data_IF_056130087683
#
_entry.id   IF_056130087683
#
_cell.length_a   1.000
_cell.length_b   1.000
_cell.length_c   1.000
_cell.angle_alpha   90.00
_cell.angle_beta   90.00
_cell.angle_gamma   90.00
#
_symmetry.space_group_name_H-M   'P 1'
#
loop_
_entity.id
_entity.type
_entity.pdbx_description
1 polymer ?
#
# COMPACT_ATOMS: atom_id res chain seq x y z
N UNK A 1 -15.12 13.29 5.64
CA UNK A 1 -15.12 13.17 3.77
C UNK A 1 -13.78 12.77 3.33
N UNK A 2 -13.95 11.79 2.49
CA UNK A 2 -12.76 11.05 2.00
C UNK A 2 -12.56 11.91 0.84
N UNK A 3 -11.23 12.47 0.50
CA UNK A 3 -10.92 13.52 -0.69
C UNK A 3 -10.40 12.21 -1.35
N UNK A 4 -11.49 12.02 -2.77
CA UNK A 4 -10.83 11.17 -3.88
C UNK A 4 -10.11 12.20 -4.37
N UNK A 5 -8.65 11.83 -4.83
CA UNK A 5 -7.31 12.20 -5.61
C UNK A 5 -8.08 12.19 -7.10
N UNK A 6 -7.63 12.46 -8.06
CA UNK A 6 -8.55 12.64 -9.45
C UNK A 6 -7.23 12.39 -10.20
N UNK A 7 -6.75 11.82 -10.64
CA UNK A 7 -5.84 11.54 -12.23
C UNK A 7 -5.13 12.40 -12.96
N UNK A 8 -6.46 13.42 -13.03
CA UNK A 8 -5.98 14.39 -13.76
C UNK A 8 -4.61 15.22 -13.85
N UNK A 9 -4.23 15.29 -12.64
CA UNK A 9 -2.75 15.88 -12.56
C UNK A 9 -1.55 14.57 -12.24
N UNK A 10 -1.81 13.38 -12.62
CA UNK A 10 -0.90 12.17 -12.55
C UNK A 10 -0.85 12.35 -14.34
N UNK A 11 -1.79 12.49 -15.17
CA UNK A 11 -1.63 12.17 -16.92
C UNK A 11 -0.29 13.40 -17.02
N UNK A 12 -0.36 14.73 -16.72
CA UNK A 12 0.17 15.63 -17.20
C UNK A 12 1.93 15.70 -16.75
N UNK A 13 2.19 15.40 -16.04
CA UNK A 13 3.65 14.76 -14.92
C UNK A 13 4.35 13.60 -15.94
N UNK A 14 3.67 12.81 -16.24
CA UNK A 14 3.67 11.70 -16.75
C UNK A 14 4.30 11.52 -18.16
N UNK A 15 4.27 12.24 -19.07
CA UNK A 15 4.30 12.78 -20.39
C UNK A 15 5.84 13.17 -20.48
N UNK A 16 6.43 13.63 -19.36
CA UNK A 16 7.86 13.42 -19.66
C UNK A 16 8.57 12.59 -19.12
N UNK A 17 8.65 11.56 -18.09
CA UNK A 17 9.10 11.22 -17.94
C UNK A 17 9.24 9.22 -18.38
N UNK A 18 8.15 8.82 -19.07
CA UNK A 18 8.22 7.60 -19.79
C UNK A 18 9.38 7.74 -20.92
N UNK A 19 9.48 9.15 -21.72
CA UNK A 19 10.09 9.61 -22.96
C UNK A 19 11.56 8.82 -22.58
N UNK A 20 11.99 8.75 -21.13
CA UNK A 20 13.06 8.29 -21.11
C UNK A 20 13.63 6.65 -20.86
N UNK A 21 12.35 5.79 -20.50
CA UNK A 21 12.62 4.38 -20.20
C UNK A 21 12.49 3.90 -21.85
N UNK A 22 11.93 4.20 -22.56
CA UNK A 22 11.59 3.60 -23.51
C UNK A 22 13.02 3.50 -24.43
N UNK A 23 14.10 3.75 -24.69
CA UNK A 23 15.04 4.36 -25.59
C UNK A 23 15.81 3.09 -25.80
N UNK A 24 16.00 2.03 -24.96
CA UNK A 24 16.85 0.98 -24.84
C UNK A 24 16.43 -0.20 -25.52
N UNK A 25 15.66 -0.37 -26.14
CA UNK A 25 15.54 -1.58 -27.38
C UNK A 25 15.41 -1.46 -28.37
N UNK A 26 16.57 -0.77 -29.17
CA UNK A 26 16.72 -1.47 -30.34
C UNK A 26 16.47 -2.79 -31.12
N UNK A 27 15.41 -3.13 -31.67
CA UNK A 27 15.26 -4.40 -32.48
C UNK A 27 15.80 -3.76 -33.63
N UNK A 28 16.71 -4.64 -34.08
CA UNK A 28 16.88 -4.64 -35.72
C UNK A 28 15.98 -5.90 -35.98
N UNK A 29 14.77 -5.92 -37.06
CA UNK A 29 14.67 -6.88 -37.61
C UNK A 29 14.63 -5.85 -38.94
N UNK A 30 15.21 -6.34 -40.20
CA UNK A 30 15.29 -5.91 -41.69
C UNK A 30 13.98 -7.35 -42.00
N UNK A 31 12.88 -6.61 -42.20
CA UNK A 31 12.07 -7.57 -42.94
C UNK A 31 11.35 -6.44 -44.10
N UNK A 32 11.85 -6.88 -45.62
CA UNK A 32 11.11 -6.40 -46.34
C UNK A 32 9.66 -6.77 -46.14
N UNK A 33 8.96 -5.76 -46.64
CA UNK A 33 7.22 -5.87 -45.96
C UNK A 33 6.80 -5.39 -47.33
N UNK A 34 5.70 -5.93 -48.09
CA UNK A 34 5.21 -5.45 -49.14
C UNK A 34 3.69 -4.89 -49.19
N UNK A 35 4.06 -3.67 -50.00
CA UNK A 35 3.49 -3.04 -50.08
C UNK A 35 2.06 -2.53 -49.73
N UNK A 36 1.53 -1.51 -48.53
CA UNK A 36 0.45 -1.00 -48.68
C UNK A 36 -0.66 -0.88 -47.63
N UNK A 37 -0.84 -1.68 -46.82
CA UNK A 37 -2.05 -1.64 -45.83
C UNK A 37 -1.57 -2.42 -44.73
N UNK A 38 -0.46 -3.11 -44.03
CA UNK A 38 0.24 -4.19 -43.25
C UNK A 38 1.13 -3.41 -43.13
N UNK A 39 0.83 -3.22 -41.52
CA UNK A 39 1.52 -2.80 -40.26
C UNK A 39 2.53 -3.48 -39.60
N UNK A 40 3.71 -3.48 -39.19
CA UNK A 40 4.12 -4.46 -38.37
C UNK A 40 4.20 -3.48 -36.92
N UNK A 41 4.05 -3.44 -35.73
CA UNK A 41 3.98 -2.67 -34.71
C UNK A 41 4.32 -3.83 -33.54
N UNK A 42 5.08 -3.17 -32.24
CA UNK A 42 5.77 -3.40 -31.27
C UNK A 42 4.98 -3.46 -30.08
N UNK A 43 4.28 -4.70 -29.55
CA UNK A 43 3.04 -4.48 -28.86
C UNK A 43 3.74 -4.95 -27.33
N UNK A 44 3.63 -4.14 -26.60
CA UNK A 44 4.28 -3.86 -24.58
C UNK A 44 2.86 -4.03 -23.80
N UNK A 45 2.88 -5.56 -23.72
CA UNK A 45 1.43 -5.63 -22.40
C UNK A 45 2.09 -5.87 -20.99
N UNK A 46 2.14 -4.84 -19.85
CA UNK A 46 2.68 -5.11 -18.66
C UNK A 46 4.68 -5.36 -18.58
N UNK A 47 4.91 -5.10 -19.58
CA UNK A 47 6.41 -4.71 -19.85
C UNK A 47 6.76 -6.29 -20.81
N UNK A 48 6.05 -7.14 -20.81
CA UNK A 48 6.22 -8.37 -21.96
C UNK A 48 5.97 -7.20 -23.67
N UNK A 49 6.71 -7.44 -24.69
CA UNK A 49 6.87 -7.39 -26.28
C UNK A 49 7.17 -8.02 -26.80
N UNK A 50 5.57 -8.11 -27.84
CA UNK A 50 5.60 -8.93 -29.06
C UNK A 50 5.56 -8.30 -30.17
N UNK A 51 5.93 -8.32 -30.90
CA UNK A 51 5.92 -7.88 -32.54
C UNK A 51 4.58 -8.54 -33.62
N UNK A 52 3.81 -7.59 -33.16
CA UNK A 52 2.42 -7.98 -34.17
C UNK A 52 2.39 -7.06 -35.46
N UNK A 53 1.55 -8.43 -36.62
CA UNK A 53 1.25 -7.56 -37.84
C UNK A 53 -0.34 -7.81 -37.88
N UNK A 54 -0.54 -6.64 -38.59
CA UNK A 54 -2.17 -6.02 -37.94
C UNK A 54 -2.70 -4.84 -39.53
N UNK A 55 -3.57 -4.94 -39.72
CA UNK A 55 -4.27 -3.96 -40.62
C UNK A 55 -4.90 -3.05 -39.90
N UNK A 56 -4.87 -2.90 -38.41
CA UNK A 56 -5.72 -2.12 -37.91
C UNK A 56 -5.48 -0.66 -38.29
N UNK A 57 -6.08 0.38 -38.37
CA UNK A 57 -6.09 1.94 -38.62
C UNK A 57 -6.00 2.57 -37.27
N UNK A 58 -6.07 2.40 -35.72
CA UNK A 58 -5.90 2.82 -34.87
C UNK A 58 -5.52 1.72 -33.85
N UNK A 59 -5.09 2.13 -32.81
CA UNK A 59 -4.39 1.49 -31.32
C UNK A 59 -5.30 0.74 -30.66
N UNK A 60 -6.70 1.27 -30.89
CA UNK A 60 -8.12 0.51 -30.15
C UNK A 60 -8.28 -0.63 -31.10
N UNK A 61 -8.19 -0.31 -31.95
CA UNK A 61 -8.31 -1.40 -32.78
C UNK A 61 -7.95 -2.52 -33.31
N UNK A 62 -6.28 -2.64 -32.66
CA UNK A 62 -5.33 -3.01 -32.88
C UNK A 62 -5.24 -4.20 -31.42
N UNK A 63 -5.88 -3.50 -30.05
CA UNK A 63 -6.07 -3.86 -28.90
C UNK A 63 -7.27 -4.96 -28.88
N UNK A 64 -8.40 -4.58 -29.81
CA UNK A 64 -9.45 -5.45 -29.94
C UNK A 64 -8.88 -6.93 -30.66
N UNK A 65 -8.38 -6.49 -31.87
CA UNK A 65 -8.19 -7.84 -32.70
C UNK A 65 -6.87 -8.25 -32.01
N UNK A 66 -6.29 -8.18 -30.63
CA UNK A 66 -5.16 -8.89 -29.87
C UNK A 66 -6.12 -9.35 -28.66
N UNK A 67 -7.34 -9.20 -28.53
CA UNK A 67 -8.13 -9.67 -27.13
C UNK A 67 -7.84 -9.01 -25.99
N UNK A 68 -7.05 -8.01 -26.24
CA UNK A 68 -6.72 -6.80 -24.99
C UNK A 68 -8.00 -5.99 -23.93
N UNK A 69 -8.06 -6.45 -23.45
CA UNK A 69 -8.74 -5.30 -22.45
C UNK A 69 -8.63 -4.56 -21.39
N UNK A 70 -8.84 -3.43 -22.46
CA UNK A 70 -8.22 -2.22 -21.23
C UNK A 70 -9.33 -1.72 -20.49
N UNK A 71 -8.99 -1.56 -19.10
CA UNK A 71 -9.72 -1.41 -18.24
C UNK A 71 -9.87 0.40 -17.78
N UNK A 72 -10.51 1.12 -17.16
CA UNK A 72 -10.54 2.66 -16.38
C UNK A 72 -9.32 3.13 -16.40
N UNK A 73 -8.34 2.17 -15.38
CA UNK A 73 -7.41 2.89 -14.90
C UNK A 73 -5.87 2.21 -15.83
N UNK A 74 -6.34 1.34 -16.35
CA UNK A 74 -5.01 1.54 -17.72
C UNK A 74 -4.53 2.47 -18.12
N UNK A 75 -3.14 2.26 -18.06
CA UNK A 75 -2.08 3.10 -19.20
C UNK A 75 -1.97 2.36 -20.48
N UNK A 76 -2.88 3.20 -21.67
CA UNK A 76 -2.27 2.86 -23.32
C UNK A 76 -1.60 3.96 -23.70
N UNK A 77 -0.57 3.68 -24.29
CA UNK A 77 0.59 4.93 -25.07
C UNK A 77 0.95 4.29 -26.10
N UNK A 78 1.47 5.35 -27.36
CA UNK A 78 1.60 4.86 -28.58
C UNK A 78 2.17 5.74 -29.30
N UNK A 79 3.90 5.27 -29.69
CA UNK A 79 5.03 6.41 -30.22
C UNK A 79 4.09 7.48 -31.28
N UNK A 80 3.54 6.91 -31.91
CA UNK A 80 2.19 7.99 -32.92
C UNK A 80 1.94 8.89 -31.98
N UNK A 81 1.89 9.95 -32.71
CA UNK A 81 1.26 11.12 -32.02
C UNK A 81 0.12 11.82 -32.34
N UNK A 82 -0.57 10.56 -33.36
CA UNK A 82 -1.96 10.49 -33.14
C UNK A 82 -2.79 9.01 -32.79
N UNK A 83 -3.96 9.14 -32.97
CA UNK A 83 -4.61 7.94 -32.52
C UNK A 83 -4.78 6.92 -33.66
N UNK A 84 -3.97 7.49 -34.93
CA UNK A 84 -4.06 6.29 -35.90
C UNK A 84 -2.64 5.93 -35.66
N UNK A 85 -2.51 4.03 -36.05
CA UNK A 85 -1.59 3.08 -35.95
C UNK A 85 -0.64 3.59 -37.66
N UNK A 86 1.01 3.84 -37.00
CA UNK A 86 1.88 3.43 -38.05
C UNK A 86 2.64 2.14 -38.34
N UNK A 87 3.15 1.69 -39.06
CA UNK A 87 4.04 1.16 -39.53
C UNK A 87 5.42 1.49 -38.47
N UNK A 88 5.88 0.26 -37.56
CA UNK A 88 6.73 0.14 -36.30
C UNK A 88 6.70 1.17 -35.25
N UNK A 89 5.30 1.69 -35.02
CA UNK A 89 4.83 1.60 -34.08
C UNK A 89 5.11 1.22 -32.67
N UNK A 90 5.17 1.47 -31.62
CA UNK A 90 5.12 0.98 -30.28
C UNK A 90 3.60 1.64 -29.74
N UNK A 91 3.27 0.36 -29.33
CA UNK A 91 1.70 0.38 -28.63
C UNK A 91 2.65 -0.53 -27.33
N UNK A 92 2.00 0.41 -26.06
CA UNK A 92 2.34 -0.17 -24.68
C UNK A 92 0.97 -0.06 -24.04
N UNK A 93 0.64 -1.07 -22.98
CA UNK A 93 -0.72 -1.26 -22.25
C UNK A 93 0.05 -1.72 -20.94
N UNK A 94 -0.01 -0.86 -20.03
CA UNK A 94 0.26 -1.15 -18.83
C UNK A 94 -1.01 -1.47 -17.91
N UNK A 95 -1.28 -2.21 -16.95
CA UNK A 95 -2.27 -2.67 -16.41
C UNK A 95 -2.29 -1.58 -15.00
N UNK A 96 -3.65 -1.18 -14.48
CA UNK A 96 -3.37 -0.50 -12.98
C UNK A 96 -3.89 -1.37 -12.45
N UNK A 97 -2.96 -1.04 -11.19
CA UNK A 97 -3.51 -1.83 -9.95
C UNK A 97 -3.75 -0.99 -8.38
N UNK A 98 -4.60 -1.38 -7.44
CA UNK A 98 -4.54 -0.62 -6.57
C UNK A 98 -3.23 -0.53 -5.46
N UNK A 99 -3.09 0.11 -4.85
CA UNK A 99 -2.22 0.17 -3.85
C UNK A 99 -2.49 1.21 -2.59
N UNK A 100 -2.01 1.08 -1.79
CA UNK A 100 -2.10 1.88 -0.12
C UNK A 100 -0.82 2.71 0.01
N UNK A 101 -0.83 3.88 0.01
CA UNK A 101 -0.15 4.74 0.12
C UNK A 101 -0.49 5.91 1.64
N UNK A 102 0.90 5.31 2.53
CA UNK A 102 0.52 6.38 3.56
C UNK A 102 1.15 7.63 3.84
N UNK A 103 0.35 8.70 3.66
CA UNK A 103 1.21 10.31 3.73
C UNK A 103 0.69 10.53 5.19
N UNK A 104 1.64 10.92 5.58
CA UNK A 104 2.18 11.79 6.78
C UNK A 104 1.15 10.86 8.10
N UNK A 105 0.85 9.68 8.17
CA UNK A 105 0.09 8.86 8.80
C UNK A 105 -1.38 8.56 8.36
N UNK A 106 -1.55 9.38 7.19
CA UNK A 106 -3.06 8.71 6.14
C UNK A 106 -2.86 7.88 5.70
N UNK A 107 -3.92 6.56 5.26
CA UNK A 107 -3.79 5.76 4.21
C UNK A 107 -4.73 6.16 3.00
N UNK A 108 -4.19 6.25 1.94
CA UNK A 108 -4.82 6.86 0.81
C UNK A 108 -4.77 5.49 -0.32
N UNK A 109 -6.00 5.17 -0.54
CA UNK A 109 -6.22 3.81 -1.35
C UNK A 109 -5.75 4.58 -2.65
N UNK A 110 -4.66 3.90 -4.00
CA UNK A 110 -4.49 4.85 -4.81
C UNK A 110 -4.18 4.25 -5.70
N UNK A 111 -4.56 4.13 -7.20
CA UNK A 111 -4.76 3.23 -8.61
C UNK A 111 -3.04 3.88 -9.25
N UNK A 112 -2.23 2.75 -9.70
CA UNK A 112 -1.51 3.24 -10.56
C UNK A 112 -0.63 2.13 -11.59
N UNK A 113 -0.06 2.59 -12.23
CA UNK A 113 0.96 1.96 -13.45
C UNK A 113 2.53 1.63 -12.82
N UNK A 114 2.68 2.52 -11.72
CA UNK A 114 3.82 2.37 -11.36
C UNK A 114 4.79 0.85 -11.72
N UNK A 115 5.69 0.89 -11.90
CA UNK A 115 6.69 -0.54 -11.99
C UNK A 115 7.53 -0.64 -10.33
N UNK A 116 8.25 0.46 -10.37
CA UNK A 116 8.62 0.43 -8.28
C UNK A 116 7.88 0.97 -7.39
N UNK A 117 8.30 0.65 -6.26
CA UNK A 117 7.45 1.44 -5.08
C UNK A 117 8.88 3.12 -5.35
N UNK A 118 9.62 3.03 -5.23
CA UNK A 118 10.69 4.42 -6.04
C UNK A 118 10.00 5.05 -6.38
N UNK A 119 9.44 4.47 -7.36
CA UNK A 119 8.73 5.52 -8.92
C UNK A 119 7.76 6.28 -7.91
N UNK A 120 6.74 4.89 -7.25
CA UNK A 120 5.76 5.57 -6.46
C UNK A 120 5.83 7.00 -5.57
N UNK A 121 7.03 6.81 -4.54
CA UNK A 121 7.39 7.42 -3.60
C UNK A 121 7.75 8.73 -4.13
N UNK A 122 9.08 8.85 -5.38
CA UNK A 122 9.42 10.18 -6.02
C UNK A 122 8.57 10.72 -6.66
N UNK A 123 7.36 10.10 -7.46
CA UNK A 123 6.17 11.09 -7.51
C UNK A 123 5.28 11.93 -6.66
N UNK A 124 5.19 10.89 -5.33
CA UNK A 124 4.89 12.17 -4.09
C UNK A 124 5.44 12.92 -3.84
N UNK A 125 6.75 12.85 -3.51
CA UNK A 125 7.52 14.03 -2.55
C UNK A 125 7.91 14.39 -3.80
N UNK A 126 7.46 14.94 -4.82
CA UNK A 126 7.95 16.16 -6.07
C UNK A 126 6.86 16.79 -6.04
N UNK A 127 5.72 16.40 -5.96
CA UNK A 127 4.12 16.90 -6.06
C UNK A 127 3.08 17.29 -4.83
N UNK A 128 3.64 17.10 -3.94
CA UNK A 128 2.71 16.88 -2.37
C UNK A 128 3.99 17.93 -1.64
N UNK A 129 4.38 19.04 -1.63
CA UNK A 129 5.23 19.80 -0.75
C UNK A 129 5.17 19.84 0.87
N UNK A 130 3.46 19.37 0.88
CA UNK A 130 3.47 18.72 2.27
C UNK A 130 3.54 17.92 3.37
N UNK A 131 4.13 16.80 1.81
CA UNK A 131 4.10 15.40 2.28
C UNK A 131 5.84 15.28 3.42
N UNK A 132 5.70 15.48 4.62
CA UNK A 132 6.98 14.99 5.29
C UNK A 132 7.19 13.63 4.98
N UNK A 133 6.44 12.56 4.80
CA UNK A 133 6.42 11.17 4.96
C UNK A 133 5.81 10.37 4.62
N UNK A 134 6.22 9.63 3.13
CA UNK A 134 5.39 9.08 2.27
C UNK A 134 6.22 7.32 2.16
N UNK A 135 5.24 7.08 2.29
CA UNK A 135 5.68 4.86 2.28
C UNK A 135 4.30 4.25 1.77
N UNK A 136 5.09 3.57 0.82
CA UNK A 136 4.24 2.09 -0.03
C UNK A 136 3.86 1.30 1.18
N UNK A 137 2.82 0.99 0.98
CA UNK A 137 2.16 -0.49 1.52
C UNK A 137 1.91 -1.69 0.69
N UNK A 138 2.73 -2.57 0.88
CA UNK A 138 2.95 -3.44 0.13
C UNK A 138 1.87 -4.96 0.65
N UNK A 139 0.42 -4.68 0.97
CA UNK A 139 -0.47 -5.32 1.88
C UNK A 139 -0.30 -7.21 1.27
N UNK A 140 0.51 -7.40 0.42
CA UNK A 140 0.27 -8.85 -0.28
C UNK A 140 2.01 -9.40 -1.04
N UNK A 141 2.98 -9.61 -0.23
CA UNK A 141 4.33 -9.41 -0.30
C UNK A 141 4.11 -10.53 -1.54
N UNK A 142 3.68 -11.77 -1.82
CA UNK A 142 3.68 -12.82 -2.55
C UNK A 142 2.73 -12.70 -4.12
N UNK A 143 1.93 -12.23 -3.68
CA UNK A 143 0.37 -11.95 -4.61
C UNK A 143 1.43 -11.46 -6.13
N UNK A 144 1.22 -12.18 -7.30
CA UNK A 144 1.84 -11.53 -8.47
C UNK A 144 1.78 -10.51 -8.74
N UNK A 145 0.44 -9.49 -8.27
CA UNK A 145 0.20 -8.25 -8.45
C UNK A 145 0.91 -7.29 -7.90
N UNK A 146 1.26 -7.33 -6.22
CA UNK A 146 1.84 -6.71 -5.71
C UNK A 146 3.54 -7.43 -5.29
N UNK A 147 3.75 -8.65 -5.48
CA UNK A 147 4.95 -9.18 -5.24
C UNK A 147 5.92 -8.98 -6.11
N UNK A 148 5.45 -8.45 -7.43
CA UNK A 148 5.60 -8.25 -8.26
C UNK A 148 6.57 -6.97 -9.08
N UNK A 149 5.96 -5.52 -8.13
CA UNK A 149 6.44 -4.54 -7.69
C UNK A 149 8.19 -4.31 -7.21
N UNK A 150 8.82 -3.73 -7.97
CA UNK A 150 10.25 -3.74 -8.17
C UNK A 150 10.59 -2.62 -6.95
N UNK A 151 11.52 -2.80 -6.19
CA UNK A 151 11.43 -1.73 -5.14
C UNK A 151 12.36 -0.65 -5.45
N UNK A 152 13.50 -0.56 -5.95
CA UNK A 152 14.17 0.38 -6.54
C UNK A 152 14.84 -0.23 -8.33
N UNK A 153 14.59 0.70 -8.83
CA UNK A 153 15.54 0.55 -9.80
C UNK A 153 17.03 1.00 -9.98
N UNK A 154 17.17 1.91 -9.45
CA UNK A 154 18.84 2.56 -9.44
C UNK A 154 19.46 2.34 -8.61
N UNK A 155 19.08 1.60 -7.38
CA UNK A 155 19.84 0.91 -6.23
C UNK A 155 20.01 0.14 -5.56
N UNK A 156 20.50 0.42 -4.29
CA UNK A 156 20.41 -0.91 -3.25
C UNK A 156 19.17 -0.76 -2.68
N UNK A 157 18.66 -1.72 -1.73
CA UNK A 157 17.80 -1.57 -0.68
C UNK A 157 18.10 -1.91 0.52
N UNK A 158 17.46 -0.94 1.60
CA UNK A 158 18.12 -1.29 2.93
C UNK A 158 17.10 -2.21 3.10
N UNK A 159 16.99 -3.04 3.74
CA UNK A 159 15.70 -4.29 4.31
C UNK A 159 15.94 -3.51 6.49
N UNK A 160 15.13 -3.33 6.72
CA UNK A 160 14.69 -3.23 8.32
C UNK A 160 13.82 -4.22 8.49
N UNK A 161 14.33 -5.33 9.68
CA UNK A 161 13.19 -6.18 10.23
C UNK A 161 13.82 -6.72 11.16
N UNK A 162 12.50 -7.35 12.35
CA UNK A 162 13.19 -7.19 13.84
C UNK A 162 13.96 -6.56 14.41
N UNK A 163 14.07 -5.35 13.92
CA UNK A 163 15.30 -4.51 14.69
C UNK A 163 16.78 -4.46 14.16
N UNK A 164 16.60 -5.37 13.18
CA UNK A 164 17.98 -5.63 12.70
C UNK A 164 18.08 -4.57 11.00
N UNK A 165 18.84 -3.94 10.71
CA UNK A 165 19.29 -3.58 9.24
C UNK A 165 20.36 -4.51 8.41
N UNK A 166 19.78 -4.58 7.30
CA UNK A 166 20.48 -5.38 6.27
C UNK A 166 20.59 -4.78 4.91
N UNK A 167 21.82 -4.59 3.67
CA UNK A 167 21.45 -4.03 2.63
C UNK A 167 21.55 -5.06 1.49
N UNK A 168 20.49 -4.73 0.83
CA UNK A 168 20.17 -5.49 -0.56
C UNK A 168 20.56 -4.98 -1.77
N UNK A 169 22.16 -5.32 -2.40
CA UNK A 169 22.70 -4.74 -3.12
C UNK A 169 21.80 -4.68 -4.01
N UNK A 170 20.79 -5.36 -4.74
CA UNK A 170 19.99 -4.99 -5.95
C UNK A 170 18.73 -4.96 -5.68
N UNK A 171 18.28 -3.64 -5.77
CA UNK A 171 16.97 -3.35 -5.83
C UNK A 171 15.80 -3.67 -6.84
N UNK A 172 16.38 -3.85 -7.92
CA UNK A 172 15.35 -4.73 -9.14
C UNK A 172 14.96 -6.05 -8.91
N UNK A 173 14.64 -5.95 -7.65
CA UNK A 173 14.08 -7.17 -6.97
C UNK A 173 12.31 -7.59 -6.65
N UNK A 174 11.11 -7.56 -6.83
CA UNK A 174 10.10 -7.46 -5.68
C UNK A 174 10.64 -7.83 -4.42
N UNK A 175 9.56 -7.18 -3.21
CA UNK A 175 9.84 -7.35 -1.61
C UNK A 175 9.82 -9.26 -1.53
N UNK A 176 9.23 -9.81 -1.66
CA UNK A 176 9.80 -11.42 -1.54
C UNK A 176 11.06 -11.91 -1.60
N UNK A 177 11.24 -11.48 -3.11
CA UNK A 177 12.86 -11.95 -3.32
C UNK A 177 13.95 -11.87 -2.47
N UNK A 178 13.64 -9.88 -2.04
CA UNK A 178 14.49 -9.60 -1.46
C UNK A 178 14.37 -9.88 0.10
N UNK A 179 13.04 -10.27 0.67
CA UNK A 179 13.15 -10.89 2.25
C UNK A 179 13.47 -12.39 2.22
N UNK A 180 13.10 -12.94 1.10
CA UNK A 180 14.16 -14.78 0.96
C UNK A 180 15.07 -14.54 1.31
N UNK A 181 15.65 -13.79 0.25
CA UNK A 181 17.62 -13.77 0.30
C UNK A 181 18.03 -13.43 1.50
N UNK A 182 17.08 -12.78 2.33
CA UNK A 182 17.73 -12.45 3.55
C UNK A 182 17.47 -13.83 5.06
N UNK A 183 16.65 -14.44 3.96
CA UNK A 183 15.64 -15.54 5.66
C UNK A 183 15.15 -15.02 6.19
N UNK A 184 14.16 -13.73 5.86
CA UNK A 184 13.01 -13.34 6.53
C UNK A 184 11.53 -13.50 6.15
N UNK A 185 11.16 -14.75 6.91
CA UNK A 185 9.80 -14.98 6.62
C UNK A 185 8.70 -14.22 7.13
N UNK A 186 7.89 -14.06 6.58
CA UNK A 186 6.26 -13.36 7.39
C UNK A 186 5.17 -13.87 7.62
N UNK A 187 4.85 -13.76 8.66
CA UNK A 187 3.61 -13.97 9.23
C UNK A 187 2.47 -13.25 8.74
N UNK A 188 1.42 -13.68 8.90
CA UNK A 188 0.07 -13.73 7.87
C UNK A 188 -0.24 -11.92 7.57
N UNK A 189 -0.17 -11.87 9.27
CA UNK A 189 -0.30 -10.08 9.51
C UNK A 189 0.89 -8.90 9.47
N UNK A 190 1.92 -9.72 9.46
CA UNK A 190 2.93 -9.03 9.24
C UNK A 190 2.82 -7.47 8.33
N UNK A 191 3.35 -6.53 8.66
CA UNK A 191 3.15 -5.72 7.56
C UNK A 191 4.54 -5.29 6.76
N UNK A 192 4.42 -4.97 5.37
CA UNK A 192 5.68 -4.41 4.91
C UNK A 192 5.61 -3.42 3.87
N UNK A 193 6.35 -2.11 4.16
CA UNK A 193 6.50 -1.23 3.39
C UNK A 193 7.59 -0.65 2.85
N UNK A 194 7.57 -0.12 1.76
CA UNK A 194 8.50 0.94 1.43
C UNK A 194 8.84 2.21 1.64
N UNK A 195 9.62 2.71 1.99
CA UNK A 195 9.90 4.37 2.56
C UNK A 195 11.55 4.50 1.59
N UNK A 196 11.54 5.94 1.59
CA UNK A 196 12.59 6.60 1.74
C UNK A 196 13.07 7.27 2.79
N UNK A 197 14.41 7.65 3.11
CA UNK A 197 14.78 8.44 4.00
C UNK A 197 16.47 8.62 4.21
N UNK A 198 16.61 10.01 3.90
CA UNK A 198 18.05 10.72 3.53
C UNK A 198 18.78 9.92 2.35
N UNK A 199 17.69 9.89 1.38
CA UNK A 199 17.86 9.19 0.05
C UNK A 199 18.05 7.86 -0.21
N UNK A 200 18.06 6.77 1.03
CA UNK A 200 18.37 5.78 0.93
C UNK A 200 16.66 5.07 0.45
N UNK A 201 16.71 3.76 0.07
CA UNK A 201 15.45 2.91 -0.36
C UNK A 201 15.01 1.96 0.66
N UNK A 202 14.45 1.97 1.95
CA UNK A 202 14.33 1.30 3.03
C UNK A 202 12.81 0.53 2.71
N UNK A 203 13.17 -0.60 2.63
CA UNK A 203 11.98 -1.92 2.52
C UNK A 203 11.98 -2.63 4.55
N UNK A 204 11.00 -1.93 4.82
CA UNK A 204 10.82 -2.30 5.82
C UNK A 204 9.72 -3.58 6.19
N UNK A 205 10.05 -4.49 7.45
CA UNK A 205 8.77 -5.40 8.06
C UNK A 205 8.83 -4.64 9.36
N UNK A 206 7.35 -4.39 9.73
CA UNK A 206 6.93 -4.70 11.06
C UNK A 206 5.83 -6.07 11.29
N UNK A 207 6.29 -6.34 12.74
CA UNK A 207 6.00 -7.67 12.91
C UNK A 207 4.70 -7.22 13.56
N UNK A 208 3.67 -8.04 13.50
CA UNK A 208 2.17 -8.09 13.95
C UNK A 208 2.29 -9.14 14.71
N UNK A 209 1.48 -8.75 16.38
CA UNK A 209 1.77 -9.72 17.23
C UNK A 209 0.25 -10.04 18.25
N UNK A 210 -0.35 -10.49 18.38
CA UNK A 210 -1.80 -10.45 19.68
C UNK A 210 -1.30 -10.73 21.06
N UNK A 211 -1.89 -10.42 22.06
CA UNK A 211 -1.91 -10.74 23.58
C UNK A 211 -3.23 -10.49 23.83
N UNK A 212 -3.13 -10.76 25.04
CA UNK A 212 -4.84 -10.44 25.84
C UNK A 212 -4.11 -9.62 27.39
N UNK A 213 -4.58 -8.57 27.35
CA UNK A 213 -4.46 -7.73 28.77
C UNK A 213 -5.54 -7.81 29.71
N UNK A 214 -5.59 -8.15 31.34
CA UNK A 214 -6.31 -8.13 32.08
C UNK A 214 -6.19 -6.67 33.03
N UNK A 215 -7.23 -6.10 33.55
CA UNK A 215 -7.34 -4.83 33.97
C UNK A 215 -8.62 -5.00 35.04
N UNK A 216 -8.06 -4.75 36.01
CA UNK A 216 -9.33 -4.40 37.37
C UNK A 216 -9.52 -3.29 37.36
N UNK A 217 -11.12 -2.79 37.47
CA UNK A 217 -11.37 -1.48 37.58
C UNK A 217 -12.40 -1.52 38.97
N UNK A 218 -12.42 -0.28 39.79
CA UNK A 218 -12.80 -0.51 41.18
C UNK A 218 -14.37 0.28 40.47
N UNK A 219 -15.49 -0.51 41.02
CA UNK A 219 -17.09 0.33 41.04
C UNK A 219 -17.39 0.40 42.03
N UNK A 220 -17.29 2.25 42.26
CA UNK A 220 -17.93 2.85 43.31
C UNK A 220 -19.30 2.05 43.92
N UNK A 221 -19.65 2.22 45.23
CA UNK A 221 -20.86 1.52 46.20
C UNK A 221 -21.94 3.00 45.88
N UNK A 222 -23.32 2.46 45.80
CA UNK A 222 -24.41 3.65 45.89
C UNK A 222 -24.41 3.58 47.25
N UNK A 223 -24.93 4.66 47.84
CA UNK A 223 -25.05 5.68 49.07
C UNK A 223 -26.66 5.62 48.98
N UNK A 224 -27.63 5.00 50.32
CA UNK A 224 -28.67 4.97 49.99
C UNK A 224 -28.95 6.05 51.52
N UNK A 225 -29.98 6.97 51.52
CA UNK A 225 -30.19 7.89 52.62
C UNK A 225 -31.90 7.48 53.34
N UNK A 226 -31.57 6.93 54.36
CA UNK A 226 -32.83 6.72 55.04
C UNK A 226 -33.17 7.85 56.33
N UNK A 227 -34.22 8.44 56.24
CA UNK A 227 -34.74 9.08 57.21
C UNK A 227 -34.97 8.00 58.46
N UNK A 228 -34.37 8.91 59.45
CA UNK A 228 -34.59 8.43 60.67
C UNK A 228 -34.97 9.13 61.88
N UNK A 229 -36.20 9.18 62.01
CA UNK A 229 -37.09 10.06 63.02
C UNK A 229 -36.19 10.23 64.53
N UNK A 230 -35.41 9.29 65.17
CA UNK A 230 -34.70 9.34 65.96
C UNK A 230 -33.57 10.21 66.24
N UNK A 231 -33.31 11.16 65.21
CA UNK A 231 -32.24 12.11 64.70
C UNK A 231 -32.38 13.08 64.85
N UNK A 232 -31.75 13.92 65.25
CA UNK A 232 -32.24 15.79 64.97
C UNK A 232 -31.87 16.23 63.85
N UNK A 233 -32.53 17.27 63.55
CA UNK A 233 -32.79 17.37 61.91
C UNK A 233 -31.55 18.22 61.98
N UNK A 234 -30.77 17.54 60.59
CA UNK A 234 -29.26 17.64 60.02
C UNK A 234 -28.19 16.98 60.48
N UNK A 235 -28.37 15.97 61.73
CA UNK A 235 -27.97 14.75 61.86
C UNK A 235 -27.89 13.94 60.77
N UNK A 236 -26.44 13.54 60.38
CA UNK A 236 -26.01 12.18 59.71
C UNK A 236 -25.20 11.11 60.70
N UNK A 237 -25.83 10.12 60.36
CA UNK A 237 -24.90 8.83 61.04
C UNK A 237 -24.70 8.31 59.86
N UNK A 238 -23.74 7.59 59.64
CA UNK A 238 -23.14 6.34 58.49
C UNK A 238 -23.43 4.78 59.59
N UNK A 239 -24.68 4.50 59.17
CA UNK A 239 -24.72 2.73 59.88
C UNK A 239 -24.31 1.89 59.34
N UNK A 240 -23.78 1.95 57.62
CA UNK A 240 -23.01 1.06 56.96
C UNK A 240 -22.32 1.93 56.17
N UNK A 241 -20.98 0.96 56.20
CA UNK A 241 -20.06 1.77 55.42
C UNK A 241 -20.26 0.71 54.14
N UNK A 242 -19.98 1.49 52.94
CA UNK A 242 -19.74 0.99 51.54
C UNK A 242 -18.69 0.17 51.22
N UNK A 243 -18.63 -0.52 50.56
CA UNK A 243 -17.11 -1.15 50.05
C UNK A 243 -17.32 -0.98 48.50
N UNK A 244 -16.17 -0.96 47.81
CA UNK A 244 -15.61 -1.03 46.37
C UNK A 244 -16.06 -1.89 45.76
N UNK A 245 -16.83 -2.10 45.38
CA UNK A 245 -17.11 -3.75 43.95
C UNK A 245 -16.16 -3.47 42.79
N UNK A 246 -15.78 -4.96 42.56
CA UNK A 246 -14.52 -5.03 41.29
C UNK A 246 -14.90 -5.64 40.20
N UNK A 247 -14.42 -5.10 38.87
CA UNK A 247 -14.86 -5.59 37.36
C UNK A 247 -13.51 -5.93 36.95
N UNK A 248 -13.35 -6.91 36.51
CA UNK A 248 -12.07 -7.69 35.51
C UNK A 248 -12.58 -7.13 34.11
N UNK A 249 -11.91 -6.99 33.75
CA UNK A 249 -11.71 -6.24 31.89
C UNK A 249 -10.77 -6.93 31.17
N UNK A 250 -11.21 -7.86 30.37
CA UNK A 250 -10.03 -7.94 29.34
C UNK A 250 -10.23 -7.74 27.87
N UNK A 251 -9.19 -7.38 27.76
CA UNK A 251 -8.76 -6.76 26.39
C UNK A 251 -7.97 -7.87 25.57
N UNK A 252 -8.34 -7.65 24.03
CA UNK A 252 -7.26 -7.85 22.76
C UNK A 252 -6.43 -7.12 22.82
N UNK A 253 -5.43 -6.87 22.55
CA UNK A 253 -4.15 -6.29 22.22
C UNK A 253 -3.47 -6.48 21.39
N UNK A 254 -3.44 -5.51 19.72
CA UNK A 254 -2.55 -5.56 18.70
C UNK A 254 -1.39 -5.12 19.16
N UNK A 255 -0.51 -5.80 19.14
CA UNK A 255 1.49 -5.07 19.20
C UNK A 255 1.84 -5.49 17.70
N UNK A 256 2.51 -3.68 17.47
CA UNK A 256 3.36 -3.88 16.16
C UNK A 256 4.75 -3.49 16.76
N UNK A 257 5.80 -4.26 16.25
CA UNK A 257 7.27 -4.22 16.45
C UNK A 257 7.35 -3.97 17.87
N UNK A 258 6.36 -4.86 18.90
CA UNK A 258 6.04 -4.91 20.05
C UNK A 258 5.74 -3.49 20.79
N UNK A 259 5.56 -2.86 20.37
CA UNK A 259 4.87 -1.40 20.70
C UNK A 259 3.11 -1.39 20.55
N UNK A 260 2.38 -1.21 21.66
CA UNK A 260 0.96 -1.12 21.67
C UNK A 260 0.41 -0.34 20.65
N UNK A 261 -0.59 -0.58 19.57
CA UNK A 261 -0.51 -0.02 18.67
C UNK A 261 -2.44 0.05 18.95
N UNK A 262 -3.42 -0.87 19.49
CA UNK A 262 -4.60 -1.09 19.53
C UNK A 262 -5.23 -1.81 20.65
N UNK A 263 -6.19 -1.79 21.50
CA UNK A 263 -7.20 -2.65 22.21
C UNK A 263 -8.44 -2.48 21.97
N UNK A 264 -9.23 -3.52 22.68
CA UNK A 264 -10.44 -3.67 21.92
C UNK A 264 -10.88 -4.30 23.60
N UNK A 265 -11.85 -4.29 24.33
CA UNK A 265 -12.45 -4.88 25.44
C UNK A 265 -13.28 -6.35 24.76
N UNK A 266 -12.58 -7.16 24.74
CA UNK A 266 -13.48 -8.80 24.86
C UNK A 266 -14.22 -9.35 25.92
N UNK A 267 -14.05 -8.80 26.84
CA UNK A 267 -14.73 -9.51 27.76
C UNK A 267 -15.10 -8.36 29.60
N UNK A 268 -15.70 -8.49 30.19
CA UNK A 268 -16.48 -7.75 31.24
C UNK A 268 -16.78 -8.65 32.25
N UNK A 269 -16.18 -8.95 33.61
CA UNK A 269 -16.77 -10.19 34.81
C UNK A 269 -16.84 -9.12 36.03
N UNK A 270 -17.84 -8.89 36.69
CA UNK A 270 -17.70 -8.56 38.22
C UNK A 270 -17.37 -9.64 38.82
N UNK A 271 -16.22 -9.41 39.36
CA UNK A 271 -15.65 -10.27 40.48
C UNK A 271 -15.99 -9.87 41.55
N UNK A 272 -16.31 -8.21 42.04
CA UNK A 272 -16.90 -8.37 43.72
C UNK A 272 -18.23 -7.02 43.14
N UNK A 273 -19.09 -7.66 44.47
CA UNK A 273 -20.13 -6.42 43.63
C UNK A 273 -19.81 -5.53 44.57
N UNK A 274 -19.99 -4.43 44.43
CA UNK A 274 -19.95 -3.15 45.74
C UNK A 274 -21.19 -3.19 46.09
#
# INVERSE_FOLDING_TARGET
MTRRWTPRRFVTLRRVRVTACVVSLTLASTLAFGVGARKTVALTIDGETTTVTTYAMSVDRLLQERGVKVKTHDLVESTSPTSMLSNHDVVTVRSAYQTTITINGQEVPFWTVATSAEQLIGFFEQNEADAAKVTVNIDNVYNKLTGGLIINQNGPVTVIADGQSSESPNGKLPAASILDSKGITLNKEDRVSVEKDNGETILRVRRVTHGEETRTKAVPFGTQTIIDPSLQPGEVVVRQEGEEGEIQQTYDVTYVDGEKESETLTNETTTKIA
#
